data_IF_799375790520
#
_entry.id   IF_799375790520
#
_cell.length_a   1.000
_cell.length_b   1.000
_cell.length_c   1.000
_cell.angle_alpha   90.00
_cell.angle_beta   90.00
_cell.angle_gamma   90.00
#
_symmetry.space_group_name_H-M   'P 1'
#
loop_
_entity.id
_entity.type
_entity.pdbx_description
1 polymer ?
#
# COMPACT_ATOMS: atom_id res chain seq x y z
N UNK A 1 -10.01 -3.64 1.23
CA UNK A 1 -9.08 -3.76 0.56
C UNK A 1 -7.67 -4.57 1.28
N UNK A 2 -7.46 -5.66 0.60
CA UNK A 2 -6.35 -6.39 1.21
C UNK A 2 -5.57 -6.35 1.02
N UNK A 3 -4.51 -6.12 2.10
CA UNK A 3 -2.61 -5.82 1.85
C UNK A 3 -2.12 -6.38 1.27
N UNK A 4 -1.31 -6.64 0.31
CA UNK A 4 -0.78 -7.78 -0.41
C UNK A 4 1.03 -7.33 -0.41
N UNK A 5 1.48 -8.40 -0.49
CA UNK A 5 3.01 -8.54 -1.09
C UNK A 5 3.19 -7.43 -1.95
N UNK A 6 4.25 -6.78 -2.45
CA UNK A 6 3.90 -6.29 -3.63
C UNK A 6 3.12 -5.28 -4.02
N UNK A 7 2.01 -4.73 -2.84
CA UNK A 7 1.70 -3.47 -3.26
C UNK A 7 2.42 -2.53 -2.86
N UNK A 8 2.04 -1.44 -4.29
CA UNK A 8 2.33 -0.27 -4.05
C UNK A 8 1.98 1.05 -3.39
N UNK A 9 2.20 2.33 -2.73
CA UNK A 9 1.29 2.96 -2.07
C UNK A 9 2.12 4.31 -2.37
N UNK A 10 1.10 5.38 -3.12
CA UNK A 10 1.78 6.94 -3.14
C UNK A 10 1.87 7.15 -1.37
N UNK A 11 2.63 8.38 -1.01
CA UNK A 11 2.87 8.38 0.37
C UNK A 11 2.50 10.36 -0.01
N UNK A 12 1.33 10.60 1.03
CA UNK A 12 0.97 12.06 0.96
C UNK A 12 2.06 13.10 1.13
N UNK A 13 1.99 14.42 0.75
CA UNK A 13 2.82 15.34 1.41
C UNK A 13 3.18 15.57 2.27
N UNK A 14 1.61 15.29 3.73
CA UNK A 14 2.08 15.71 4.91
C UNK A 14 2.01 14.68 5.69
N UNK A 15 2.38 13.40 4.99
CA UNK A 15 2.65 11.98 5.99
C UNK A 15 4.40 11.84 5.65
N UNK A 16 5.11 12.09 4.38
CA UNK A 16 6.15 12.27 3.99
C UNK A 16 7.13 12.26 5.43
N UNK A 17 7.50 12.91 6.32
CA UNK A 17 8.09 12.97 7.49
C UNK A 17 7.85 11.75 7.93
N UNK A 18 7.37 10.92 8.11
CA UNK A 18 7.05 9.82 8.83
C UNK A 18 7.69 8.45 7.72
N UNK A 19 7.84 9.11 7.09
CA UNK A 19 8.59 8.04 5.97
C UNK A 19 10.15 8.54 4.97
N UNK A 20 10.73 9.13 5.86
CA UNK A 20 12.43 9.45 5.47
C UNK A 20 12.33 10.49 3.99
N UNK A 21 10.80 11.55 3.75
CA UNK A 21 10.89 11.82 2.62
C UNK A 21 10.55 11.86 1.27
N UNK A 22 10.12 10.10 1.33
CA UNK A 22 10.13 9.05 0.59
C UNK A 22 8.53 9.61 -0.29
N UNK A 23 8.39 9.03 -1.57
CA UNK A 23 7.55 9.54 -2.19
C UNK A 23 6.45 8.23 -2.27
N UNK A 24 7.29 6.87 -2.53
CA UNK A 24 6.78 5.71 -2.32
C UNK A 24 6.44 4.30 -1.39
N UNK A 25 5.56 3.79 -1.00
CA UNK A 25 6.09 2.65 -0.18
C UNK A 25 5.87 1.63 -1.06
N UNK A 26 6.52 0.49 -0.45
CA UNK A 26 5.99 -0.96 -1.32
C UNK A 26 5.99 -1.77 -0.36
N UNK A 27 4.91 -2.98 0.26
CA UNK A 27 4.77 -4.07 0.94
C UNK A 27 6.15 -5.02 0.50
N UNK A 28 7.04 -5.68 1.21
CA UNK A 28 7.66 -6.55 1.04
C UNK A 28 7.32 -7.73 1.82
N UNK A 29 6.19 -7.77 2.76
CA UNK A 29 5.67 -8.76 3.41
C UNK A 29 4.39 -8.49 4.43
N UNK A 30 3.16 -9.48 4.23
CA UNK A 30 2.31 -8.97 5.70
C UNK A 30 1.89 -10.56 6.16
N UNK A 31 2.22 -10.85 6.78
CA UNK A 31 2.02 -11.93 8.07
C UNK A 31 0.41 -12.05 8.68
N UNK A 32 -0.28 -11.32 8.38
CA UNK A 32 -1.44 -10.77 9.34
C UNK A 32 -1.67 -9.99 10.44
N UNK A 33 -0.34 -9.71 10.94
CA UNK A 33 -0.59 -8.80 12.00
C UNK A 33 0.74 -7.53 12.07
N UNK A 34 1.76 -7.83 10.64
CA UNK A 34 2.71 -6.87 10.49
C UNK A 34 2.90 -6.76 9.66
N UNK A 35 3.24 -5.65 8.76
CA UNK A 35 3.15 -4.97 7.25
C UNK A 35 4.73 -4.81 7.70
N UNK A 36 5.62 -5.72 6.40
CA UNK A 36 7.12 -4.92 6.35
C UNK A 36 7.10 -4.37 4.84
N UNK A 37 7.57 -2.96 5.14
CA UNK A 37 7.87 -2.32 3.96
C UNK A 37 9.41 -1.50 3.16
N UNK A 38 8.96 -1.43 1.79
CA UNK A 38 10.67 -0.81 1.27
C UNK A 38 10.17 0.70 1.23
N UNK A 39 10.82 1.68 1.48
CA UNK A 39 10.86 2.84 0.56
C UNK A 39 11.08 3.17 -0.56
N UNK A 40 10.71 4.02 -1.56
CA UNK A 40 10.96 4.28 -2.73
C UNK A 40 11.90 5.17 -2.47
N UNK A 41 13.09 5.06 -3.78
CA UNK A 41 14.34 5.44 -4.06
C UNK A 41 15.81 5.17 -3.02
N UNK A 42 15.52 4.01 -2.24
CA UNK A 42 16.20 3.15 -1.51
C UNK A 42 16.23 3.91 0.12
N UNK A 43 15.11 5.10 0.21
CA UNK A 43 15.20 5.73 1.48
C UNK A 43 14.49 5.14 2.64
N UNK A 44 14.80 3.89 2.50
CA UNK A 44 14.96 2.66 3.87
C UNK A 44 13.68 1.82 3.42
N UNK A 45 13.84 0.93 5.03
CA UNK A 45 12.75 0.01 4.93
C UNK A 45 11.90 0.29 6.59
N UNK A 46 11.30 -0.59 6.65
CA UNK A 46 10.38 -0.79 8.02
C UNK A 46 9.36 -1.65 8.28
N UNK A 47 8.58 -1.12 9.06
CA UNK A 47 7.38 -2.62 9.71
C UNK A 47 6.43 -1.79 10.67
N UNK A 48 4.62 -2.05 10.27
CA UNK A 48 4.62 -1.36 11.15
C UNK A 48 2.83 -2.79 11.43
N UNK A 49 2.42 -2.60 12.08
CA UNK A 49 0.87 -3.34 12.25
C UNK A 49 -0.01 -2.90 11.50
N UNK A 50 -0.03 -4.13 11.13
CA UNK A 50 -1.38 -3.89 9.94
C UNK A 50 -2.76 -3.14 10.64
N UNK A 51 -3.43 -2.93 11.36
CA UNK A 51 -4.36 -1.67 12.08
C UNK A 51 -3.26 -0.19 11.89
N UNK A 52 -2.36 -0.11 11.88
CA UNK A 52 -1.36 1.06 11.54
C UNK A 52 -1.70 1.88 10.28
N UNK A 53 -1.18 -0.20 9.36
CA UNK A 53 -1.10 0.72 7.46
C UNK A 53 -3.02 0.92 7.26
N UNK A 54 -3.86 -0.26 8.10
CA UNK A 54 -5.08 0.18 7.71
C UNK A 54 -5.63 2.08 8.07
N UNK A 55 -5.11 2.33 9.58
CA UNK A 55 -5.07 3.87 10.05
C UNK A 55 -4.52 4.77 8.95
N UNK A 56 -3.39 4.69 8.09
CA UNK A 56 -2.86 5.59 7.29
C UNK A 56 -3.51 5.60 6.32
N UNK A 57 -4.55 4.34 5.47
CA UNK A 57 -5.61 4.24 4.46
C UNK A 57 -6.59 4.98 4.55
N UNK A 58 -7.25 4.51 5.56
CA UNK A 58 -8.55 5.83 6.05
C UNK A 58 -8.10 7.32 6.38
N UNK A 59 -7.06 7.72 6.32
CA UNK A 59 -6.71 8.84 6.58
C UNK A 59 -5.89 9.72 5.03
N UNK A 60 -6.39 8.36 4.07
CA UNK A 60 -5.44 9.31 2.48
C UNK A 60 -3.87 10.03 2.64
N UNK A 61 -3.43 9.36 3.90
CA UNK A 61 -1.61 9.20 4.32
C UNK A 61 -0.96 8.60 3.39
N UNK A 62 -1.77 7.24 2.75
CA UNK A 62 -1.38 6.36 1.58
C UNK A 62 -2.24 5.47 0.86
N UNK A 63 -2.25 5.99 -0.44
CA UNK A 63 -3.31 6.17 -1.49
C UNK A 63 -2.34 4.65 -2.17
N UNK A 64 -3.69 3.74 -2.47
CA UNK A 64 -2.67 2.92 -3.74
C UNK A 64 -2.67 3.34 -5.22
N UNK A 65 -1.54 2.40 -5.54
CA UNK A 65 -1.10 2.85 -7.11
C UNK A 65 -1.56 1.88 -7.66
N UNK A 66 -2.53 1.66 -8.46
CA UNK A 66 -2.96 0.28 -9.11
C UNK A 66 -2.08 -0.28 -9.90
N UNK A 67 -1.72 -1.61 -9.87
CA UNK A 67 -0.86 -1.90 -10.50
C UNK A 67 -1.47 -2.42 -11.68
N UNK A 68 -1.53 -2.21 -12.94
CA UNK A 68 -1.44 -3.35 -14.38
C UNK A 68 -2.41 -4.16 -14.18
N UNK A 69 -2.03 -5.18 -13.22
CA UNK A 69 -2.57 -6.52 -13.15
C UNK A 69 -3.44 -6.16 -12.23
N UNK A 70 -3.74 -5.56 -11.06
CA UNK A 70 -4.83 -5.13 -10.51
C UNK A 70 -6.56 -5.28 -11.15
N UNK A 71 -6.34 -3.98 -12.36
CA UNK A 71 -7.37 -3.91 -13.50
C UNK A 71 -8.04 -5.03 -13.67
N UNK A 72 -7.05 -6.23 -14.59
CA UNK A 72 -7.61 -6.76 -15.51
C UNK A 72 -8.48 -7.95 -13.94
N UNK A 73 -7.85 -7.88 -12.67
CA UNK A 73 -8.73 -8.91 -11.88
C UNK A 73 -10.41 -7.79 -11.46
N UNK A 74 -10.72 -6.95 -12.04
CA UNK A 74 -11.76 -5.92 -11.34
C UNK A 74 -12.59 -5.66 -12.53
N UNK A 75 -12.79 -6.57 -13.76
CA UNK A 75 -13.36 -6.63 -14.95
C UNK A 75 -13.59 -8.00 -14.77
N UNK A 76 -13.46 -9.32 -14.17
CA UNK A 76 -13.96 -10.53 -14.06
C UNK A 76 -15.03 -10.76 -12.58
N UNK A 77 -15.64 -9.50 -12.01
CA UNK A 77 -16.17 -9.34 -10.96
C UNK A 77 -17.70 -9.17 -11.44
N UNK A 78 -17.74 -7.78 -12.61
CA UNK A 78 -19.14 -7.30 -12.70
C UNK A 78 -19.51 -7.50 -13.84
N UNK A 79 -19.34 -9.08 -14.76
CA UNK A 79 -20.05 -9.42 -15.11
C UNK A 79 -21.16 -10.24 -15.14
N UNK A 80 -21.96 -10.61 -14.25
CA UNK A 80 -22.83 -11.64 -13.83
C UNK A 80 -24.43 -10.03 -13.81
N UNK A 81 -24.45 -9.98 -14.99
CA UNK A 81 -25.64 -9.28 -15.27
C UNK A 81 -26.25 -10.16 -16.86
N UNK A 82 -27.19 -10.90 -16.31
CA UNK A 82 -28.15 -11.23 -17.50
C UNK A 82 -27.78 -13.24 -17.62
#
# INVERSE_FOLDING_TARGET
MLIEEGNKFQISQNAKGFFNSAETMTVKSNNGVTIQFILGDSKGHGSMPVEHMQYLLKKSNLTVIPNKRSVLNHELNEEQIG
#
